data_IF_519374986912
#
_entry.id   IF_519374986912
#
_cell.length_a   1.000
_cell.length_b   1.000
_cell.length_c   1.000
_cell.angle_alpha   90.00
_cell.angle_beta   90.00
_cell.angle_gamma   90.00
#
_symmetry.space_group_name_H-M   'P 1'
#
loop_
_entity.id
_entity.type
_entity.pdbx_description
1 polymer ?
#
# COMPACT_ATOMS: atom_id res chain seq x y z
N UNK A 1 22.57 -85.80 4.50
CA UNK A 1 22.82 -84.35 4.73
C UNK A 1 22.41 -83.44 3.15
N UNK A 2 21.76 -82.67 2.67
CA UNK A 2 21.05 -81.72 1.35
C UNK A 2 21.06 -80.79 1.71
N UNK A 3 21.67 -79.48 0.92
CA UNK A 3 22.04 -77.94 1.39
C UNK A 3 20.86 -77.38 1.01
N UNK A 4 21.01 -76.63 2.32
CA UNK A 4 20.04 -75.53 3.00
C UNK A 4 20.11 -74.24 1.44
N UNK A 5 18.78 -73.47 1.04
CA UNK A 5 18.64 -72.83 0.31
C UNK A 5 19.15 -71.47 1.28
N UNK A 6 19.98 -70.70 1.03
CA UNK A 6 20.08 -69.25 1.44
C UNK A 6 20.02 -68.21 -0.27
N UNK A 7 18.24 -67.93 0.01
CA UNK A 7 17.94 -66.68 -0.76
C UNK A 7 18.59 -65.39 -0.14
N UNK A 8 19.39 -65.11 -0.58
CA UNK A 8 20.07 -63.84 -0.21
C UNK A 8 19.38 -62.63 -0.88
N UNK A 9 18.23 -62.41 -0.89
CA UNK A 9 17.39 -61.00 -0.96
C UNK A 9 18.33 -59.47 -1.00
N UNK A 10 19.23 -59.58 -1.85
CA UNK A 10 19.63 -58.33 -2.04
C UNK A 10 18.72 -56.78 -2.60
N UNK A 11 18.41 -56.64 -1.41
CA UNK A 11 17.51 -55.52 -1.92
C UNK A 11 18.38 -53.96 -2.03
N UNK A 12 18.12 -53.56 -3.39
CA UNK A 12 18.50 -52.71 -4.11
C UNK A 12 17.72 -51.94 -3.29
N UNK A 13 18.40 -50.69 -2.75
CA UNK A 13 18.00 -50.04 -1.89
C UNK A 13 18.25 -48.71 -3.11
N UNK A 14 17.20 -48.38 -3.54
CA UNK A 14 16.94 -47.23 -4.62
C UNK A 14 16.95 -45.81 -3.13
N UNK A 15 18.02 -45.09 -3.43
CA UNK A 15 17.51 -43.91 -2.96
C UNK A 15 17.44 -43.04 -4.06
N UNK A 16 15.76 -42.78 -4.01
CA UNK A 16 14.90 -41.84 -4.67
C UNK A 16 15.58 -40.36 -3.66
N UNK A 17 16.69 -39.84 -4.07
CA UNK A 17 16.93 -38.66 -4.07
C UNK A 17 15.96 -37.61 -4.32
N UNK A 18 14.55 -37.51 -3.56
CA UNK A 18 13.90 -36.68 -3.53
C UNK A 18 14.77 -35.17 -3.49
N UNK A 19 14.87 -34.58 -4.55
CA UNK A 19 15.46 -33.52 -4.99
C UNK A 19 14.02 -32.34 -4.17
N UNK A 20 13.83 -32.10 -2.96
CA UNK A 20 13.20 -30.68 -2.22
C UNK A 20 13.84 -29.72 -3.25
N UNK A 21 14.08 -29.32 -4.85
CA UNK A 21 13.53 -28.24 -5.20
C UNK A 21 12.46 -27.55 -4.50
N UNK A 22 12.72 -26.96 -3.27
CA UNK A 22 11.58 -25.88 -2.60
C UNK A 22 11.47 -25.20 -4.14
N UNK A 23 10.22 -24.98 -4.87
CA UNK A 23 10.14 -24.27 -6.49
C UNK A 23 10.14 -22.82 -5.67
N UNK A 24 11.06 -21.89 -5.79
CA UNK A 24 10.82 -20.34 -5.63
C UNK A 24 9.65 -20.29 -6.48
N UNK A 25 8.96 -19.59 -5.80
CA UNK A 25 7.52 -19.67 -6.49
C UNK A 25 7.76 -17.66 -6.62
N UNK A 26 7.77 -17.20 -7.48
CA UNK A 26 8.09 -15.94 -7.97
C UNK A 26 7.04 -14.66 -7.19
N UNK A 27 7.29 -13.77 -7.48
CA UNK A 27 6.70 -12.46 -6.74
C UNK A 27 5.36 -12.31 -7.69
N UNK A 28 6.01 -12.43 -8.75
CA UNK A 28 4.31 -11.99 -9.87
C UNK A 28 3.29 -13.99 -10.05
N UNK A 29 3.89 -14.68 -9.44
CA UNK A 29 3.08 -15.61 -9.72
C UNK A 29 2.27 -15.94 -8.08
N UNK A 30 2.99 -15.37 -7.04
CA UNK A 30 2.31 -15.49 -5.83
C UNK A 30 1.86 -14.53 -5.41
N UNK A 31 1.37 -13.46 -6.30
CA UNK A 31 0.54 -12.28 -6.59
C UNK A 31 -0.71 -12.60 -7.38
N UNK A 32 -0.50 -13.11 -8.34
CA UNK A 32 -1.36 -13.86 -9.13
C UNK A 32 -2.50 -14.59 -8.23
N UNK A 33 -1.84 -15.52 -7.20
CA UNK A 33 -2.44 -16.48 -6.36
C UNK A 33 -3.11 -15.41 -5.22
N UNK A 34 -2.36 -14.84 -4.74
CA UNK A 34 -2.98 -13.59 -3.78
C UNK A 34 -4.53 -13.44 -4.07
N UNK A 35 -4.53 -12.51 -5.14
CA UNK A 35 -5.20 -12.30 -6.08
C UNK A 35 -7.05 -12.82 -6.47
N UNK A 36 -6.32 -14.06 -7.01
CA UNK A 36 -7.07 -15.13 -7.39
C UNK A 36 -8.10 -15.72 -6.34
N UNK A 37 -7.16 -15.85 -5.00
CA UNK A 37 -7.89 -16.93 -3.72
C UNK A 37 -9.24 -16.47 -3.32
N UNK A 38 -10.24 -17.50 -3.48
CA UNK A 38 -11.21 -17.96 -3.18
C UNK A 38 -11.64 -17.29 -2.02
N UNK A 39 -10.53 -17.96 -0.82
CA UNK A 39 -10.55 -18.09 0.46
C UNK A 39 -10.21 -16.83 1.26
N UNK A 40 -9.83 -15.79 0.69
CA UNK A 40 -9.28 -14.26 0.90
C UNK A 40 -9.85 -13.93 2.65
N UNK A 41 -9.45 -13.89 3.70
CA UNK A 41 -10.82 -12.93 4.63
C UNK A 41 -9.45 -11.10 5.29
N UNK A 42 -11.21 -10.86 5.56
CA UNK A 42 -10.96 -9.68 6.26
C UNK A 42 -10.17 -9.74 7.18
N UNK A 43 -8.83 -8.99 7.35
CA UNK A 43 -8.11 -9.09 8.63
C UNK A 43 -8.21 -7.67 9.34
N UNK A 44 -8.02 -7.29 10.56
CA UNK A 44 -7.78 -6.13 10.91
C UNK A 44 -6.58 -5.73 10.54
N UNK A 45 -5.96 -3.60 10.13
CA UNK A 45 -4.61 -3.35 10.07
C UNK A 45 -3.55 -4.19 11.05
N UNK A 46 -4.13 -4.09 12.26
CA UNK A 46 -3.26 -4.54 13.37
C UNK A 46 -2.85 -6.06 13.38
N UNK A 47 -3.46 -6.87 12.46
CA UNK A 47 -3.13 -8.19 12.11
C UNK A 47 -1.99 -8.43 11.56
N UNK A 48 -1.29 -7.48 10.84
CA UNK A 48 -0.25 -7.53 9.37
C UNK A 48 0.77 -7.77 10.54
N UNK A 49 1.95 -8.19 9.79
CA UNK A 49 3.27 -8.32 10.05
C UNK A 49 3.66 -6.65 10.25
N UNK A 50 4.52 -6.82 11.17
CA UNK A 50 5.31 -5.63 11.64
C UNK A 50 6.22 -5.06 10.64
N UNK A 51 6.43 -6.29 9.75
CA UNK A 51 7.55 -5.69 8.53
C UNK A 51 6.68 -4.95 7.34
N UNK A 52 5.54 -5.66 7.30
CA UNK A 52 4.66 -5.15 6.82
C UNK A 52 4.12 -3.36 7.47
N UNK A 53 3.65 -3.50 8.13
CA UNK A 53 3.30 -2.12 9.06
C UNK A 53 4.37 -1.04 8.20
N UNK A 54 5.65 -1.45 9.01
CA UNK A 54 6.92 -0.30 8.43
C UNK A 54 6.70 -0.25 6.99
N UNK A 55 6.99 -1.01 6.40
CA UNK A 55 6.87 -1.05 4.97
C UNK A 55 5.69 0.19 4.71
N UNK A 56 4.54 0.19 4.75
CA UNK A 56 3.52 1.13 4.73
C UNK A 56 3.57 2.05 5.11
N UNK A 57 4.02 2.41 6.15
CA UNK A 57 4.38 3.77 6.88
C UNK A 57 5.33 4.80 6.12
N UNK A 58 6.54 3.95 5.65
CA UNK A 58 7.30 4.50 5.35
C UNK A 58 7.15 4.91 3.88
N UNK A 59 6.55 3.91 3.16
CA UNK A 59 7.19 4.13 1.47
C UNK A 59 5.36 4.66 0.77
N UNK A 60 4.39 4.62 2.06
CA UNK A 60 2.90 5.22 1.60
C UNK A 60 2.23 5.75 2.20
N UNK A 61 3.76 6.89 2.81
CA UNK A 61 3.40 8.39 3.55
C UNK A 61 1.68 9.27 3.07
N UNK A 62 1.57 9.11 1.61
CA UNK A 62 0.58 10.29 1.75
C UNK A 62 -0.36 9.30 1.57
N UNK A 63 -0.89 8.08 2.52
CA UNK A 63 -1.72 7.00 2.06
C UNK A 63 -2.32 6.14 2.91
N UNK A 64 -3.29 5.59 3.60
CA UNK A 64 -3.73 4.94 4.05
C UNK A 64 -4.28 3.77 3.97
N UNK A 65 -4.52 2.92 5.00
CA UNK A 65 -4.85 1.32 4.73
C UNK A 65 -6.18 1.61 4.71
N UNK A 66 -7.08 1.16 3.44
CA UNK A 66 -8.30 0.71 3.41
C UNK A 66 -8.65 -0.66 3.77
N UNK A 67 -8.40 -0.84 3.21
CA UNK A 67 -8.59 -2.52 3.53
C UNK A 67 -7.29 -3.35 3.24
N UNK A 68 -7.27 -4.21 4.73
CA UNK A 68 -6.51 -5.50 4.70
C UNK A 68 -7.18 -7.11 4.05
N UNK A 69 -6.83 -7.69 3.31
CA UNK A 69 -6.63 -9.35 3.15
C UNK A 69 -5.95 -10.06 3.00
N UNK A 70 -6.65 -11.03 3.64
CA UNK A 70 -5.61 -12.67 4.22
C UNK A 70 -6.09 -13.48 3.18
N UNK A 71 -5.59 -14.13 2.44
CA UNK A 71 -5.29 -15.32 1.35
C UNK A 71 -4.68 -16.41 1.93
N UNK A 72 -5.28 -16.98 2.68
CA UNK A 72 -4.93 -18.28 3.10
C UNK A 72 -3.55 -18.98 2.22
N UNK A 73 -2.56 -19.34 3.18
CA UNK A 73 -1.12 -19.80 2.23
C UNK A 73 -0.48 -19.54 1.18
N UNK A 74 -1.14 -18.10 1.14
CA UNK A 74 -0.12 -17.25 0.01
C UNK A 74 0.05 -15.60 0.51
N UNK A 75 -0.44 -15.05 1.20
CA UNK A 75 0.07 -13.70 1.10
C UNK A 75 -1.11 -12.55 1.89
N UNK A 76 -0.85 -11.64 1.40
CA UNK A 76 -1.47 -10.30 1.90
C UNK A 76 -2.05 -9.37 0.63
N UNK A 77 -3.26 -8.46 0.77
CA UNK A 77 -3.65 -7.99 -0.12
C UNK A 77 -4.03 -6.32 0.39
N UNK A 78 -3.46 -5.34 0.37
CA UNK A 78 -3.54 -4.23 1.26
C UNK A 78 -4.06 -3.46 -0.11
N UNK A 79 -5.30 -2.70 0.42
CA UNK A 79 -6.02 -1.86 -0.40
C UNK A 79 -6.18 -0.21 0.07
N UNK A 80 -5.34 0.55 -0.76
CA UNK A 80 -4.93 1.81 -0.12
C UNK A 80 -5.66 2.71 -0.81
N UNK A 81 -5.49 4.14 -0.10
CA UNK A 81 -6.69 5.50 -0.63
C UNK A 81 -5.65 6.50 -0.14
N UNK A 82 -5.87 7.36 -0.81
CA UNK A 82 -5.13 8.73 -0.60
C UNK A 82 -5.54 9.32 0.43
N UNK A 83 -4.31 10.56 1.34
CA UNK A 83 -4.76 11.47 2.24
C UNK A 83 -4.25 12.94 1.20
N UNK A 84 -3.42 12.74 0.04
CA UNK A 84 -3.09 13.73 -0.29
C UNK A 84 -4.59 14.80 -0.74
N UNK A 85 -4.43 15.92 -0.70
CA UNK A 85 -4.97 16.72 -1.02
C UNK A 85 -5.90 16.81 -2.32
N UNK A 86 -4.68 16.28 -3.19
CA UNK A 86 -5.25 16.33 -4.77
C UNK A 86 -5.71 15.33 -5.37
N UNK A 87 -6.08 14.05 -4.08
CA UNK A 87 -6.57 12.71 -4.53
C UNK A 87 -7.14 12.75 -3.13
N UNK A 88 -7.51 13.04 -2.35
CA UNK A 88 -7.99 12.77 -0.98
C UNK A 88 -9.24 11.65 -1.02
N UNK A 89 -9.14 10.76 -0.51
CA UNK A 89 -9.87 8.98 -0.31
C UNK A 89 -10.06 8.66 -1.43
N UNK A 90 -9.64 9.01 -2.67
CA UNK A 90 -8.95 8.14 -3.91
C UNK A 90 -8.43 6.76 -3.90
N UNK A 91 -8.78 5.74 -4.37
CA UNK A 91 -8.35 4.76 -4.59
C UNK A 91 -7.10 4.29 -4.95
N UNK A 92 -6.21 3.86 -5.08
CA UNK A 92 -4.83 3.38 -5.29
C UNK A 92 -5.14 2.37 -5.50
N UNK A 93 -3.58 1.44 -5.92
CA UNK A 93 -3.26 0.88 -6.43
C UNK A 93 -2.56 -0.65 -5.12
N UNK A 94 -3.18 -1.22 -4.86
CA UNK A 94 -3.00 -2.64 -3.94
C UNK A 94 -1.73 -3.15 -3.85
N UNK A 95 -1.03 -3.11 -2.95
CA UNK A 95 0.27 -3.70 -2.24
C UNK A 95 -0.03 -5.31 -1.50
N UNK A 96 0.99 -6.14 -2.24
CA UNK A 96 0.88 -7.15 -2.08
C UNK A 96 1.96 -7.90 -1.18
N UNK A 97 1.86 -8.88 0.15
CA UNK A 97 2.78 -9.25 0.92
C UNK A 97 2.96 -10.97 1.19
N UNK A 98 3.63 -11.61 1.00
CA UNK A 98 3.84 -12.84 0.97
C UNK A 98 3.48 -12.77 3.17
N UNK A 99 3.05 -14.28 3.18
CA UNK A 99 3.12 -14.88 4.64
C UNK A 99 3.83 -14.26 5.84
N UNK A 100 5.58 -13.78 5.77
CA UNK A 100 6.05 -13.13 6.35
C UNK A 100 6.52 -11.87 6.38
N UNK A 101 5.08 -11.02 5.61
CA UNK A 101 5.07 -9.37 5.65
C UNK A 101 6.03 -8.73 4.89
N UNK A 102 6.99 -10.23 3.79
CA UNK A 102 8.02 -9.24 2.57
C UNK A 102 6.98 -8.50 1.43
N UNK A 103 7.28 -7.37 1.01
CA UNK A 103 6.43 -6.76 0.07
C UNK A 103 7.04 -7.82 -1.31
N UNK A 104 5.84 -8.17 -2.07
CA UNK A 104 5.99 -8.92 -2.99
C UNK A 104 5.81 -7.50 -4.23
N UNK A 105 6.89 -7.60 -5.55
CA UNK A 105 6.76 -7.09 -6.06
C UNK A 105 6.61 -7.54 -8.03
N UNK A 106 6.08 -6.79 -8.65
CA UNK A 106 5.66 -7.04 -10.17
C UNK A 106 6.36 -6.77 -11.18
N UNK A 107 7.02 -7.92 -11.55
CA UNK A 107 8.30 -7.80 -12.40
C UNK A 107 8.32 -6.70 -13.30
N UNK A 108 7.88 -6.22 -13.80
CA UNK A 108 6.88 -4.88 -14.53
C UNK A 108 7.06 -3.74 -14.10
N UNK A 109 6.48 -3.52 -12.65
CA UNK A 109 7.49 -2.41 -11.94
C UNK A 109 8.83 -2.51 -11.03
N UNK A 110 9.00 -3.57 -11.25
CA UNK A 110 11.02 -3.79 -11.21
C UNK A 110 11.60 -2.26 -11.09
N UNK A 111 12.56 -1.78 -10.31
CA UNK A 111 13.21 -0.51 -10.80
C UNK A 111 11.93 0.62 -10.81
N UNK A 112 10.87 0.68 -11.01
CA UNK A 112 9.87 2.01 -10.83
C UNK A 112 10.22 2.59 -9.88
N UNK A 113 10.22 4.00 -9.65
CA UNK A 113 10.07 4.57 -8.05
C UNK A 113 8.25 5.48 -8.39
N UNK A 114 8.09 4.99 -7.25
CA UNK A 114 6.50 5.44 -6.81
C UNK A 114 7.11 7.18 -7.07
N UNK A 115 6.39 8.09 -7.73
CA UNK A 115 6.08 9.46 -7.88
C UNK A 115 6.02 10.09 -6.70
N UNK A 116 6.64 10.57 -6.05
CA UNK A 116 6.15 11.28 -4.66
C UNK A 116 5.57 12.40 -4.96
N UNK A 117 4.13 12.48 -3.89
CA UNK A 117 3.99 13.91 -3.49
C UNK A 117 4.78 15.42 -3.83
N UNK A 118 3.95 16.52 -4.63
CA UNK A 118 4.89 17.41 -4.75
C UNK A 118 4.75 17.96 -3.74
N UNK A 119 3.83 18.00 -2.88
CA UNK A 119 3.94 18.97 -1.66
C UNK A 119 3.66 18.09 -0.35
N UNK A 120 3.61 18.41 0.44
CA UNK A 120 3.04 17.41 1.90
C UNK A 120 2.00 18.50 2.34
N UNK A 121 1.05 18.24 2.92
CA UNK A 121 0.63 18.71 3.93
C UNK A 121 0.97 19.39 5.25
N UNK A 122 0.99 20.37 6.15
CA UNK A 122 1.40 21.02 7.32
C UNK A 122 0.33 20.56 8.11
N UNK A 123 0.20 19.74 9.39
CA UNK A 123 -0.82 19.66 10.28
C UNK A 123 -0.71 20.94 11.72
N UNK A 124 -1.70 21.25 11.84
CA UNK A 124 -3.17 20.74 11.79
C UNK A 124 -3.97 21.05 10.68
N UNK A 125 -4.94 20.46 10.04
CA UNK A 125 -5.54 20.60 9.12
C UNK A 125 -7.22 20.75 9.53
N UNK A 126 -8.30 21.08 9.23
CA UNK A 126 -9.92 20.88 9.35
C UNK A 126 -10.17 20.20 7.72
N UNK A 127 -10.88 19.12 8.55
CA UNK A 127 -11.60 18.00 7.42
C UNK A 127 -12.91 19.07 7.18
N UNK A 128 -13.52 18.87 6.17
CA UNK A 128 -15.34 18.81 5.89
C UNK A 128 -15.89 17.80 5.69
N UNK A 129 -16.75 17.09 6.11
CA UNK A 129 -17.68 15.85 5.77
C UNK A 129 -18.74 16.13 4.79
N UNK A 130 -19.45 15.62 3.86
CA UNK A 130 -20.09 15.57 3.23
C UNK A 130 -21.29 15.12 4.18
N UNK A 131 -21.60 15.16 5.06
CA UNK A 131 -22.85 15.79 6.28
C UNK A 131 -22.92 17.02 6.78
N UNK A 132 -21.80 17.53 6.71
CA UNK A 132 -21.81 19.08 7.01
C UNK A 132 -20.90 18.79 8.40
N UNK A 133 -20.66 17.64 9.15
CA UNK A 133 -19.79 17.70 10.15
C UNK A 133 -18.18 18.27 10.00
N UNK A 134 -17.34 18.86 10.55
CA UNK A 134 -16.31 19.44 10.60
C UNK A 134 -14.96 18.57 11.70
N UNK A 135 -13.96 18.41 11.32
CA UNK A 135 -12.59 17.89 12.35
C UNK A 135 -11.40 18.12 12.02
N UNK A 136 -11.10 18.67 13.06
CA UNK A 136 -9.64 19.18 13.10
C UNK A 136 -8.91 18.03 13.33
N UNK A 137 -7.61 17.27 12.48
CA UNK A 137 -6.73 16.49 12.72
C UNK A 137 -5.26 17.13 12.53
N UNK A 138 -4.85 16.38 13.88
CA UNK A 138 -2.99 16.98 13.95
C UNK A 138 -2.19 16.07 13.58
N UNK A 139 -2.20 15.55 12.84
CA UNK A 139 -1.36 14.28 12.19
C UNK A 139 -1.55 13.88 11.36
N UNK A 140 -0.83 13.34 10.63
CA UNK A 140 -1.30 11.89 9.75
C UNK A 140 -2.07 10.79 9.78
N UNK A 141 -1.88 10.13 11.01
CA UNK A 141 -2.61 8.99 11.77
C UNK A 141 -3.84 9.36 11.81
N UNK A 142 -4.30 10.45 12.32
CA UNK A 142 -5.26 11.44 12.58
C UNK A 142 -6.17 11.75 11.04
N UNK A 143 -6.07 12.15 10.60
CA UNK A 143 -5.85 12.39 9.04
C UNK A 143 -6.64 11.03 8.64
N UNK A 144 -5.49 10.07 8.46
CA UNK A 144 -6.40 8.56 7.67
C UNK A 144 -7.52 7.55 8.11
N UNK A 145 -7.28 7.99 9.73
CA UNK A 145 -8.39 7.49 10.33
C UNK A 145 -9.76 8.00 10.57
N UNK A 146 -9.46 9.59 10.27
CA UNK A 146 -10.88 10.21 9.88
C UNK A 146 -11.96 9.72 8.82
N UNK A 147 -10.87 9.79 7.53
CA UNK A 147 -11.03 9.45 6.60
C UNK A 147 -11.45 8.05 6.45
N UNK A 148 -10.73 6.91 6.98
CA UNK A 148 -11.24 5.57 6.95
C UNK A 148 -12.54 5.26 7.61
N UNK A 149 -12.84 6.11 8.75
CA UNK A 149 -13.81 5.97 9.18
C UNK A 149 -15.20 6.46 8.59
N UNK A 150 -15.10 7.70 8.19
CA UNK A 150 -15.90 8.44 6.64
C UNK A 150 -16.83 7.32 5.64
N UNK A 151 -15.47 6.69 5.11
CA UNK A 151 -15.57 5.76 3.81
C UNK A 151 -16.21 4.55 5.00
N UNK A 152 -15.34 3.62 5.82
CA UNK A 152 -16.41 2.41 6.27
C UNK A 152 -17.89 2.70 6.69
N UNK A 153 -18.10 3.35 6.82
CA UNK A 153 -20.11 3.87 6.95
C UNK A 153 -20.42 4.22 5.33
N UNK A 154 -19.73 5.04 4.57
CA UNK A 154 -20.26 5.60 3.34
C UNK A 154 -19.56 4.98 1.98
N UNK A 155 -19.55 3.35 2.12
CA UNK A 155 -19.25 2.50 1.30
C UNK A 155 -19.41 3.16 -0.36
N UNK A 156 -20.92 3.23 -0.61
CA UNK A 156 -21.62 3.49 -1.35
C UNK A 156 -21.68 5.00 -2.23
N UNK A 157 -20.84 6.03 -1.42
CA UNK A 157 -21.18 7.41 -1.42
C UNK A 157 -20.34 7.48 -2.35
N UNK A 158 -20.29 8.47 -3.25
CA UNK A 158 -19.54 9.05 -4.55
C UNK A 158 -19.27 10.41 -3.38
N UNK A 159 -19.84 11.03 -2.51
CA UNK A 159 -19.35 12.45 -2.08
C UNK A 159 -17.59 12.21 -1.23
N UNK A 160 -17.37 13.16 -0.85
CA UNK A 160 -16.07 12.91 -0.22
C UNK A 160 -15.89 13.79 0.42
N UNK A 161 -14.75 13.76 1.31
CA UNK A 161 -14.19 14.89 2.51
C UNK A 161 -13.45 15.33 2.08
N UNK A 162 -13.28 16.99 2.26
CA UNK A 162 -12.60 18.08 1.59
C UNK A 162 -11.64 18.22 2.43
N UNK A 163 -10.91 18.93 2.45
CA UNK A 163 -9.41 20.21 3.57
C UNK A 163 -10.62 21.61 2.98
N UNK A 164 -10.53 21.76 4.65
CA UNK A 164 -11.21 23.29 4.76
C UNK A 164 -10.38 24.31 4.38
N UNK A 165 -10.27 25.23 3.75
CA UNK A 165 -9.65 26.31 3.66
C UNK A 165 -9.67 27.37 5.17
N UNK A 166 -8.52 28.08 5.65
CA UNK A 166 -7.21 27.31 4.90
C UNK A 166 -6.33 26.60 5.57
N UNK A 167 -5.57 26.56 4.64
CA UNK A 167 -4.40 25.29 5.12
C UNK A 167 -3.51 25.38 4.36
N UNK A 168 -1.92 24.42 5.42
CA UNK A 168 -0.75 25.14 4.65
C UNK A 168 0.03 23.85 4.10
N UNK A 169 0.51 23.82 3.00
CA UNK A 169 1.41 22.44 2.45
C UNK A 169 3.02 22.90 2.59
N UNK A 170 3.56 22.30 2.60
CA UNK A 170 5.38 21.87 2.93
C UNK A 170 5.65 21.51 1.05
N UNK A 171 6.31 22.90 0.56
CA UNK A 171 6.99 22.74 -0.85
C UNK A 171 8.84 22.61 -0.56
N UNK A 172 9.05 22.22 -1.65
CA UNK A 172 10.62 22.61 -2.05
C UNK A 172 10.57 23.74 -2.88
N UNK A 173 11.66 24.55 -2.76
CA UNK A 173 12.19 25.77 -3.05
C UNK A 173 12.75 25.35 -4.82
N UNK A 174 13.24 25.93 -5.07
CA UNK A 174 14.96 25.77 -6.15
C UNK A 174 15.59 25.17 -6.03
N UNK A 175 15.95 25.80 -4.32
CA UNK A 175 17.75 25.08 -4.17
C UNK A 175 16.86 24.17 -2.71
N UNK A 176 16.13 23.52 -2.59
CA UNK A 176 15.75 21.99 -2.04
C UNK A 176 15.68 22.48 -0.42
N UNK A 177 15.00 23.39 -0.20
CA UNK A 177 14.42 24.00 1.19
C UNK A 177 13.29 23.79 0.99
N UNK A 178 12.64 23.84 2.58
CA UNK A 178 11.52 23.38 2.96
C UNK A 178 10.62 24.60 2.75
N UNK A 179 9.77 25.43 2.33
CA UNK A 179 8.86 26.41 2.46
C UNK A 179 7.17 26.12 2.51
N UNK A 180 6.78 26.77 3.28
CA UNK A 180 5.43 26.54 3.90
C UNK A 180 4.48 27.91 2.90
N UNK A 181 3.49 27.17 2.43
CA UNK A 181 2.83 28.01 1.31
C UNK A 181 1.39 27.97 1.94
N UNK A 182 0.72 29.17 2.08
CA UNK A 182 -0.68 29.09 3.07
C UNK A 182 -1.47 28.59 1.60
N UNK A 183 -2.78 27.92 1.49
CA UNK A 183 -3.69 28.01 0.32
C UNK A 183 -5.06 28.26 0.96
N UNK A 184 -5.54 29.40 0.73
CA UNK A 184 -6.69 30.21 0.94
C UNK A 184 -7.82 30.05 0.52
N UNK A 185 -8.01 29.64 -0.78
CA UNK A 185 -9.02 29.82 -1.95
C UNK A 185 -8.17 28.47 -3.06
N UNK A 186 -10.03 28.21 -3.89
CA UNK A 186 -10.04 26.96 -4.81
C UNK A 186 -9.08 27.99 -5.83
N UNK A 187 -8.15 29.04 -5.67
CA UNK A 187 -7.50 29.40 -6.81
C UNK A 187 -6.06 29.55 -6.36
N UNK A 188 -5.96 29.65 -5.59
CA UNK A 188 -4.70 29.25 -4.98
C UNK A 188 -4.13 27.77 -4.77
N UNK A 189 -5.27 27.08 -4.76
CA UNK A 189 -5.18 25.31 -4.70
C UNK A 189 -5.18 25.07 -6.32
N UNK A 190 -5.51 25.65 -6.96
CA UNK A 190 -5.50 25.24 -8.61
C UNK A 190 -3.79 25.70 -8.89
N UNK A 191 -3.81 27.15 -8.47
CA UNK A 191 -2.02 27.38 -9.04
C UNK A 191 -1.37 26.76 -8.27
N UNK A 192 -1.31 26.01 -7.50
CA UNK A 192 -0.54 24.50 -6.59
C UNK A 192 -0.29 23.28 -7.90
N UNK A 193 -1.61 22.97 -8.20
CA UNK A 193 -1.56 21.66 -9.12
C UNK A 193 -1.38 22.43 -10.21
N UNK A 194 -1.09 23.28 -10.81
CA UNK A 194 -0.44 23.50 -12.25
C UNK A 194 1.02 23.04 -12.22
N UNK A 195 1.47 24.27 -10.53
CA UNK A 195 2.80 24.15 -10.56
C UNK A 195 3.32 22.79 -10.70
N UNK A 196 2.91 21.85 -10.16
CA UNK A 196 3.11 20.38 -9.63
C UNK A 196 2.92 19.54 -10.45
N UNK A 197 1.97 20.04 -11.70
CA UNK A 197 2.14 19.14 -13.12
C UNK A 197 2.95 19.57 -14.04
N UNK A 198 3.49 20.80 -13.84
CA UNK A 198 4.94 20.85 -14.74
C UNK A 198 6.37 20.64 -14.65
N UNK A 199 6.15 20.50 -12.98
CA UNK A 199 7.29 20.10 -12.85
C UNK A 199 7.66 18.47 -12.99
N UNK A 200 6.28 17.64 -13.52
CA UNK A 200 6.46 15.96 -14.08
C UNK A 200 6.59 16.42 -15.54
N UNK A 201 6.69 17.31 -16.30
CA UNK A 201 6.78 17.33 -17.78
C UNK A 201 7.90 17.60 -17.59
N UNK A 202 8.72 18.64 -16.80
CA UNK A 202 9.99 18.60 -16.81
C UNK A 202 11.44 17.43 -17.05
N UNK A 203 11.17 16.05 -16.38
CA UNK A 203 11.89 14.88 -15.87
C UNK A 203 11.89 14.07 -17.67
N UNK A 204 11.62 14.95 -19.07
CA UNK A 204 11.59 14.41 -20.11
C UNK A 204 12.51 14.54 -21.23
N UNK A 205 13.66 15.53 -20.47
CA UNK A 205 15.01 15.28 -21.32
C UNK A 205 16.10 15.07 -20.63
#
# INVERSE_FOLDING_TARGET
>A
MKSLLKFSLLTLFVFIYSCNTESVISDDELIELIINSKDKVSIAESDLPSISLNYLDKEFEDNYVDQSKLAPKYGYEIALRSMSPLELGLEKGDVYFDLNGRKLEKSKDKGKKRSKACFKLKYPVNLGFPDGTELEVNNRKEHGEAIKNWHSVNKDSKKRVKILYPFTVLLYDKDKNVIEMQISSDDDFKALKEKCSSKLGEKKD
#
